data_IF_226834809064
#
_entry.id   IF_226834809064
#
_cell.length_a   1.000
_cell.length_b   1.000
_cell.length_c   1.000
_cell.angle_alpha   90.00
_cell.angle_beta   90.00
_cell.angle_gamma   90.00
#
_symmetry.space_group_name_H-M   'P 1'
#
loop_
_entity.id
_entity.type
_entity.pdbx_description
1 polymer ?
#
# COMPACT_ATOMS: atom_id res chain seq x y z
N UNK A 1 28.41 -19.18 13.61
CA UNK A 1 27.06 -19.52 13.01
C UNK A 1 26.41 -18.59 12.01
N UNK A 2 26.20 -17.23 12.50
CA UNK A 2 25.70 -16.21 12.09
C UNK A 2 26.36 -16.30 10.48
N UNK A 3 27.41 -16.38 10.67
CA UNK A 3 28.02 -16.23 8.97
C UNK A 3 27.41 -17.45 7.53
N UNK A 4 27.12 -18.10 8.15
CA UNK A 4 26.57 -19.27 7.22
C UNK A 4 24.80 -18.66 6.85
N UNK A 5 24.62 -18.14 7.27
CA UNK A 5 23.08 -17.20 6.86
C UNK A 5 23.00 -16.11 6.25
N UNK A 6 24.41 -15.48 6.23
CA UNK A 6 24.40 -13.97 5.40
C UNK A 6 24.72 -14.71 4.52
N UNK A 7 23.98 -13.73 3.20
CA UNK A 7 24.10 -13.67 1.92
C UNK A 7 25.59 -13.41 1.74
N UNK A 8 25.93 -14.40 0.73
CA UNK A 8 27.23 -14.94 -0.01
C UNK A 8 27.73 -13.31 -0.63
N UNK A 9 26.79 -12.64 -1.29
CA UNK A 9 26.79 -11.33 -1.65
C UNK A 9 27.33 -10.13 -0.95
N UNK A 10 27.04 -10.48 0.16
CA UNK A 10 26.87 -9.23 1.09
C UNK A 10 28.59 -9.57 1.88
N UNK A 11 28.90 -10.62 1.64
CA UNK A 11 30.76 -11.09 2.41
C UNK A 11 31.23 -11.80 1.45
N UNK A 12 31.58 -12.89 1.41
CA UNK A 12 32.66 -13.78 0.65
C UNK A 12 32.59 -13.04 -0.91
N UNK A 13 31.52 -12.77 -1.38
CA UNK A 13 31.37 -11.95 -2.74
C UNK A 13 31.35 -10.49 -2.65
N UNK A 14 31.61 -10.11 -1.37
CA UNK A 14 31.20 -8.43 -1.69
C UNK A 14 31.81 -7.47 -2.50
N UNK A 15 33.23 -8.41 -2.43
CA UNK A 15 34.55 -7.33 -2.67
C UNK A 15 34.50 -7.44 -4.19
N UNK A 16 34.47 -8.66 -5.14
CA UNK A 16 34.33 -8.98 -6.48
C UNK A 16 32.99 -8.30 -6.91
N UNK A 17 31.89 -8.21 -6.40
CA UNK A 17 30.67 -7.65 -6.69
C UNK A 17 31.02 -6.03 -6.80
N UNK A 18 31.45 -5.77 -5.89
CA UNK A 18 31.32 -4.29 -5.41
C UNK A 18 32.73 -3.49 -6.73
N UNK A 19 33.53 -3.90 -7.10
CA UNK A 19 34.52 -3.36 -8.19
C UNK A 19 33.70 -3.86 -9.24
N UNK A 20 33.15 -4.80 -9.96
CA UNK A 20 32.33 -4.79 -10.90
C UNK A 20 31.27 -4.02 -10.96
N UNK A 21 30.45 -3.60 -10.23
CA UNK A 21 29.33 -2.49 -10.09
C UNK A 21 30.22 -1.11 -10.14
N UNK A 22 31.23 -0.56 -9.65
CA UNK A 22 31.89 0.94 -9.63
C UNK A 22 32.64 0.79 -11.06
N UNK A 23 33.26 -0.18 -11.49
CA UNK A 23 34.18 -0.05 -12.92
C UNK A 23 32.78 0.21 -13.94
N UNK A 24 31.46 -0.60 -13.71
CA UNK A 24 30.65 -0.54 -14.67
C UNK A 24 29.69 1.27 -15.33
N UNK A 25 29.66 1.43 -14.13
CA UNK A 25 29.25 3.04 -13.59
C UNK A 25 30.03 3.84 -13.21
N UNK A 26 31.17 4.43 -14.21
CA UNK A 26 32.22 5.18 -13.28
C UNK A 26 31.49 6.87 -13.26
N UNK A 27 30.64 7.34 -14.06
CA UNK A 27 30.18 8.40 -13.90
C UNK A 27 28.80 8.79 -12.47
N UNK A 28 29.54 9.41 -11.59
CA UNK A 28 28.85 9.87 -10.68
C UNK A 28 27.61 10.73 -10.62
N UNK A 29 26.33 10.98 -10.85
CA UNK A 29 25.56 11.84 -10.65
C UNK A 29 25.42 12.64 -9.32
N UNK A 30 25.28 13.89 -9.38
CA UNK A 30 24.88 14.96 -8.09
C UNK A 30 24.04 14.22 -6.96
N UNK A 31 22.81 13.90 -7.69
CA UNK A 31 21.26 13.09 -7.18
C UNK A 31 21.26 11.92 -7.26
N UNK A 32 20.77 10.87 -6.72
CA UNK A 32 20.10 9.44 -6.59
C UNK A 32 19.20 9.28 -6.49
N UNK A 33 18.01 8.89 -7.63
CA UNK A 33 16.54 8.74 -7.12
C UNK A 33 16.31 7.35 -7.15
N UNK A 34 15.22 6.75 -6.32
CA UNK A 34 14.62 5.69 -6.24
C UNK A 34 13.41 5.75 -4.95
N UNK A 35 12.41 4.41 -5.23
CA UNK A 35 11.13 4.00 -4.08
C UNK A 35 11.40 2.51 -3.72
N UNK A 36 12.05 1.78 -4.44
CA UNK A 36 12.24 0.04 -4.36
C UNK A 36 13.88 -0.43 -4.21
N UNK A 37 14.47 0.66 -4.74
CA UNK A 37 16.09 -0.62 -5.30
C UNK A 37 16.51 -0.86 -3.97
N UNK A 38 16.43 -0.42 -2.75
CA UNK A 38 17.23 -0.22 -1.74
C UNK A 38 16.65 -1.54 -1.16
N UNK A 39 15.52 -2.30 -1.38
CA UNK A 39 14.77 -3.43 -1.38
C UNK A 39 15.27 -4.58 -1.75
N UNK A 40 15.81 -4.45 -3.09
CA UNK A 40 16.08 -5.73 -4.25
C UNK A 40 17.17 -5.92 -4.72
N UNK A 41 17.79 -4.63 -5.16
CA UNK A 41 19.00 -4.15 -5.99
C UNK A 41 20.38 -4.07 -5.24
N UNK A 42 21.05 -4.74 -5.18
CA UNK A 42 22.14 -4.80 -4.34
C UNK A 42 23.43 -4.20 -5.34
N UNK A 43 23.12 -3.97 -6.74
CA UNK A 43 23.95 -3.03 -7.28
C UNK A 43 23.73 -1.47 -6.98
N UNK A 44 22.40 -1.29 -6.72
CA UNK A 44 21.90 -0.06 -6.83
C UNK A 44 22.16 0.59 -5.12
N UNK A 45 22.05 -0.74 -4.05
CA UNK A 45 22.95 -0.36 -2.33
C UNK A 45 24.13 0.27 -2.58
N UNK A 46 24.86 -0.50 -3.39
CA UNK A 46 26.64 -0.14 -3.44
C UNK A 46 27.01 0.50 -3.95
N UNK A 47 26.12 1.44 -5.15
CA UNK A 47 26.34 2.56 -6.01
C UNK A 47 25.89 3.70 -5.25
N UNK A 48 24.75 3.69 -4.35
CA UNK A 48 24.28 4.46 -3.28
C UNK A 48 24.90 4.76 -2.19
N UNK A 49 25.64 4.02 -1.82
CA UNK A 49 26.56 4.54 -0.62
C UNK A 49 27.89 4.74 -1.26
N UNK A 50 28.53 4.03 -1.67
CA UNK A 50 29.92 4.62 -2.69
C UNK A 50 29.63 6.00 -2.90
N UNK A 51 28.62 6.70 -3.81
CA UNK A 51 28.26 7.70 -4.13
C UNK A 51 27.74 8.84 -3.40
N UNK A 52 27.42 8.38 -2.65
CA UNK A 52 26.83 9.29 -0.94
C UNK A 52 27.98 9.60 -0.23
N UNK A 53 28.77 8.51 0.07
CA UNK A 53 30.31 8.73 0.56
C UNK A 53 30.78 10.14 0.19
N UNK A 54 30.78 10.19 -1.24
CA UNK A 54 31.34 11.02 -2.27
C UNK A 54 30.68 11.97 -2.72
N UNK A 55 29.39 12.49 -1.58
CA UNK A 55 28.58 13.84 -1.57
C UNK A 55 27.46 13.88 -2.48
N UNK A 56 27.22 12.70 -3.39
CA UNK A 56 25.69 12.30 -4.01
C UNK A 56 24.59 12.65 -3.04
N UNK A 57 23.53 13.19 -3.30
CA UNK A 57 22.43 13.25 -2.43
C UNK A 57 21.01 12.29 -3.02
N UNK A 58 20.94 11.57 -1.98
CA UNK A 58 20.27 10.15 -1.94
C UNK A 58 18.58 10.64 -1.66
N UNK A 59 17.86 10.56 -3.02
CA UNK A 59 16.39 10.78 -2.99
C UNK A 59 15.39 9.86 -2.77
N UNK A 60 14.62 9.16 -1.84
CA UNK A 60 14.25 8.00 -1.91
C UNK A 60 12.21 7.97 -1.80
N UNK A 61 11.87 7.53 -2.12
CA UNK A 61 10.00 7.78 -1.54
C UNK A 61 9.23 6.40 -1.80
N UNK A 62 8.44 6.63 -0.34
CA UNK A 62 6.88 5.85 -0.18
C UNK A 62 6.93 5.19 -1.35
N UNK A 63 6.28 3.64 -1.00
CA UNK A 63 6.05 3.06 -2.62
C UNK A 63 4.98 2.38 -1.63
N UNK A 64 4.96 1.87 -0.27
CA UNK A 64 3.54 1.01 0.33
C UNK A 64 2.58 1.54 1.10
N UNK A 65 1.86 0.89 1.36
CA UNK A 65 0.38 1.87 1.98
C UNK A 65 0.63 1.72 3.41
N UNK A 66 1.37 1.39 3.82
CA UNK A 66 1.84 1.42 5.29
C UNK A 66 2.59 2.11 6.29
N UNK A 67 3.28 3.07 5.49
CA UNK A 67 4.19 4.05 5.53
C UNK A 67 3.92 5.40 6.53
N UNK A 68 4.28 5.40 7.53
CA UNK A 68 3.57 6.61 8.53
C UNK A 68 2.45 6.21 9.13
N UNK A 69 1.50 4.77 9.01
CA UNK A 69 0.46 4.39 9.34
C UNK A 69 0.71 3.46 11.07
N UNK A 70 1.71 2.69 10.20
CA UNK A 70 2.40 1.55 11.47
C UNK A 70 3.02 1.79 12.79
N UNK A 71 2.39 1.09 13.30
CA UNK A 71 2.99 1.41 14.88
C UNK A 71 4.70 1.72 14.78
N UNK A 72 5.22 0.51 14.09
CA UNK A 72 6.88 0.57 13.54
C UNK A 72 6.67 0.06 12.56
N UNK A 73 7.60 0.68 11.16
CA UNK A 73 7.61 -0.15 10.10
C UNK A 73 9.52 0.29 10.00
N UNK A 74 9.88 -0.69 9.88
CA UNK A 74 11.20 -0.97 9.60
C UNK A 74 11.91 -0.79 8.51
N UNK A 75 11.01 -1.25 7.26
CA UNK A 75 11.31 -0.20 6.10
C UNK A 75 11.70 1.19 5.92
N UNK A 76 10.41 1.67 6.22
CA UNK A 76 10.48 3.18 6.34
C UNK A 76 11.31 3.58 7.12
N UNK A 77 11.32 3.08 8.33
CA UNK A 77 12.50 3.84 9.40
C UNK A 77 14.09 3.68 9.00
N UNK A 78 14.32 2.47 8.12
CA UNK A 78 15.65 2.69 6.96
C UNK A 78 15.71 3.20 6.08
N UNK A 79 15.08 3.38 5.23
CA UNK A 79 14.86 4.40 4.00
C UNK A 79 14.63 6.21 4.42
N UNK A 80 13.49 5.88 5.05
CA UNK A 80 14.01 7.52 5.93
C UNK A 80 15.38 8.25 6.44
N UNK A 81 15.69 7.06 7.24
CA UNK A 81 17.39 7.43 7.88
C UNK A 81 18.51 7.77 6.66
N UNK A 82 18.11 6.70 6.02
CA UNK A 82 19.53 6.64 4.82
C UNK A 82 19.66 7.33 3.93
N UNK A 83 18.08 8.30 3.31
CA UNK A 83 18.26 9.35 2.40
C UNK A 83 18.23 10.54 2.97
N UNK A 84 18.97 12.03 2.02
CA UNK A 84 18.64 12.80 2.22
C UNK A 84 17.33 13.66 2.07
N UNK A 85 16.71 13.21 1.14
CA UNK A 85 15.26 13.32 1.11
C UNK A 85 14.15 12.21 0.71
N UNK A 86 13.36 12.38 1.66
CA UNK A 86 12.16 10.81 1.93
C UNK A 86 10.60 11.57 1.52
N UNK A 87 10.62 11.21 -0.08
CA UNK A 87 9.24 11.51 0.16
C UNK A 87 8.14 10.61 0.39
N UNK A 88 6.99 11.35 1.39
CA UNK A 88 5.87 10.19 1.75
C UNK A 88 4.45 11.14 0.89
N UNK A 89 3.37 9.97 1.26
CA UNK A 89 2.40 10.60 0.73
C UNK A 89 1.66 11.57 1.41
N UNK A 90 1.96 12.15 2.27
CA UNK A 90 1.00 13.24 2.74
C UNK A 90 1.98 13.58 4.38
N UNK A 91 2.60 12.58 5.28
CA UNK A 91 2.48 12.50 6.35
C UNK A 91 3.73 12.98 6.49
N UNK A 92 4.22 14.24 7.49
CA UNK A 92 5.32 15.14 7.77
C UNK A 92 5.62 14.90 9.24
N UNK A 93 6.75 14.72 10.14
CA UNK A 93 6.87 14.70 11.66
C UNK A 93 7.90 15.70 12.10
N UNK A 94 8.37 16.79 11.13
CA UNK A 94 8.85 17.92 11.71
C UNK A 94 10.18 17.53 11.53
N UNK A 95 10.70 16.79 10.71
CA UNK A 95 11.78 16.09 10.59
C UNK A 95 12.47 16.82 9.15
N UNK A 96 13.62 17.28 8.84
CA UNK A 96 14.51 18.01 7.92
C UNK A 96 14.52 17.33 6.50
N UNK A 97 13.99 15.62 6.56
CA UNK A 97 14.72 14.70 5.56
C UNK A 97 13.58 14.69 5.02
N UNK A 98 11.82 14.55 5.35
CA UNK A 98 10.90 14.10 5.14
C UNK A 98 10.40 15.07 4.23
N UNK A 99 9.89 14.56 2.93
CA UNK A 99 9.05 15.75 1.84
C UNK A 99 7.54 15.17 1.46
N UNK A 100 6.94 15.99 1.94
CA UNK A 100 5.44 15.85 1.15
C UNK A 100 5.39 15.80 -0.09
N UNK A 101 5.11 14.61 -0.97
CA UNK A 101 4.73 15.02 -2.38
C UNK A 101 4.09 13.51 -2.98
N UNK A 102 2.50 14.34 -3.67
CA UNK A 102 1.80 13.07 -4.55
C UNK A 102 2.41 12.01 -5.31
N UNK A 103 2.38 11.39 -3.97
CA UNK A 103 2.31 9.70 -5.92
C UNK A 103 2.29 9.93 -7.17
N UNK A 104 2.79 9.05 -7.70
CA UNK A 104 2.34 8.85 -9.25
C UNK A 104 0.67 8.37 -9.25
N UNK A 105 -0.18 8.82 -10.20
CA UNK A 105 -0.86 8.43 -10.19
C UNK A 105 -1.76 8.28 -12.01
N UNK A 106 -2.03 7.40 -12.14
CA UNK A 106 -3.11 7.49 -13.47
C UNK A 106 -4.47 8.41 -13.15
N UNK A 107 -4.43 9.20 -13.94
CA UNK A 107 -5.99 9.63 -13.83
C UNK A 107 -7.23 8.47 -14.21
N UNK A 108 -8.11 8.37 -12.99
CA UNK A 108 -9.32 7.77 -12.66
C UNK A 108 -10.14 7.83 -14.35
N UNK A 109 -9.63 6.54 -15.23
CA UNK A 109 -10.75 6.33 -16.10
C UNK A 109 -12.12 6.57 -16.01
N UNK A 110 -13.19 7.24 -16.55
CA UNK A 110 -14.40 7.17 -16.43
C UNK A 110 -15.17 6.01 -17.47
N UNK A 111 -15.59 5.17 -16.59
CA UNK A 111 -16.33 4.31 -17.06
C UNK A 111 -17.84 4.03 -15.88
N UNK A 112 -18.85 3.52 -16.74
CA UNK A 112 -20.16 2.96 -16.53
C UNK A 112 -19.72 2.26 -15.25
N UNK A 113 -20.45 2.52 -13.84
CA UNK A 113 -20.42 1.31 -13.28
C UNK A 113 -21.34 0.14 -13.45
N UNK A 114 -20.40 -1.29 -13.15
CA UNK A 114 -21.01 -2.80 -13.48
C UNK A 114 -21.17 -3.40 -12.75
N UNK A 115 -20.15 -3.16 -11.58
CA UNK A 115 -20.05 -4.58 -10.04
C UNK A 115 -19.68 -3.85 -9.27
N UNK A 116 -19.33 -4.30 -8.14
CA UNK A 116 -18.70 -4.28 -7.47
C UNK A 116 -17.40 -5.09 -7.05
N UNK A 117 -16.30 -4.73 -6.44
CA UNK A 117 -14.91 -5.16 -6.17
C UNK A 117 -14.33 -5.62 -4.70
N UNK A 118 -13.71 -7.19 -4.87
CA UNK A 118 -13.16 -7.24 -3.66
C UNK A 118 -12.05 -7.70 -3.55
N UNK A 119 -10.77 -6.86 -3.34
CA UNK A 119 -9.63 -6.76 -3.55
C UNK A 119 -8.57 -7.84 -2.01
N UNK A 120 -8.25 -8.93 -2.61
CA UNK A 120 -7.70 -9.71 -1.11
C UNK A 120 -5.75 -9.70 -1.33
N UNK A 121 -6.06 -9.66 -0.36
CA UNK A 121 -4.41 -10.64 0.00
C UNK A 121 -4.28 -11.50 0.28
N UNK A 122 -2.28 -11.75 0.51
CA UNK A 122 -1.81 -13.26 0.27
C UNK A 122 -0.38 -13.13 0.93
N UNK A 123 -0.10 -14.03 1.51
CA UNK A 123 1.66 -14.14 2.25
C UNK A 123 1.83 -15.62 1.90
N UNK A 124 3.32 -15.31 2.05
CA UNK A 124 3.80 -16.56 2.28
C UNK A 124 3.65 -17.41 3.64
N UNK A 125 3.63 -18.30 3.94
CA UNK A 125 3.15 -19.31 5.01
C UNK A 125 4.39 -19.24 5.91
N UNK A 126 6.13 -18.39 5.42
CA UNK A 126 6.98 -18.25 6.43
C UNK A 126 7.05 -16.45 6.75
N UNK A 127 7.31 -16.61 7.92
CA UNK A 127 7.86 -14.67 8.38
C UNK A 127 9.05 -15.06 7.33
N UNK A 128 8.65 -13.73 6.46
CA UNK A 128 9.68 -12.76 5.78
C UNK A 128 9.97 -11.28 6.26
N UNK A 129 9.19 -10.52 6.96
CA UNK A 129 9.22 -9.42 7.59
C UNK A 129 8.43 -9.27 8.45
N UNK A 130 8.82 -8.76 9.97
CA UNK A 130 8.47 -8.19 10.61
C UNK A 130 7.61 -6.88 10.88
N UNK A 131 5.96 -6.82 10.54
CA UNK A 131 5.52 -5.52 10.40
C UNK A 131 4.05 -6.34 10.83
N UNK A 132 3.31 -4.93 10.97
CA UNK A 132 1.54 -4.90 11.74
C UNK A 132 0.80 -5.41 10.06
N UNK A 133 1.09 -6.27 9.81
CA UNK A 133 0.30 -6.79 8.57
C UNK A 133 -0.37 -8.58 9.03
N UNK A 134 -0.97 -9.49 8.34
CA UNK A 134 -1.07 -10.48 8.48
C UNK A 134 -0.14 -11.39 8.24
N UNK A 135 0.60 -11.92 9.38
CA UNK A 135 2.00 -13.06 9.12
C UNK A 135 1.52 -14.12 9.26
N UNK A 136 2.16 -15.58 9.14
CA UNK A 136 2.06 -16.94 9.35
C UNK A 136 1.71 -17.31 10.66
N UNK A 137 0.25 -17.27 11.31
CA UNK A 137 -0.67 -17.40 12.38
C UNK A 137 -2.08 -16.28 12.39
N UNK A 138 -2.00 -15.73 11.33
CA UNK A 138 -2.69 -14.76 11.40
C UNK A 138 -3.63 -14.36 9.84
N UNK A 139 -3.06 -15.35 8.80
CA UNK A 139 -3.18 -15.68 7.78
C UNK A 139 -4.71 -16.40 7.44
N UNK A 140 -5.11 -17.03 8.66
CA UNK A 140 -6.12 -18.43 8.76
C UNK A 140 -7.41 -17.40 8.87
N UNK A 141 -6.83 -16.28 9.95
CA UNK A 141 -8.19 -15.15 10.38
C UNK A 141 -8.79 -14.49 9.42
N UNK A 142 -7.36 -14.19 8.25
CA UNK A 142 -7.63 -12.89 7.50
C UNK A 142 -8.68 -14.02 6.70
N UNK A 143 -8.14 -15.26 5.98
CA UNK A 143 -9.13 -15.76 5.15
C UNK A 143 -10.52 -16.06 5.81
N UNK A 144 -10.97 -16.61 6.68
CA UNK A 144 -12.20 -16.64 7.33
C UNK A 144 -13.08 -14.94 7.48
N UNK A 145 -12.23 -14.06 7.89
CA UNK A 145 -12.97 -12.75 7.49
C UNK A 145 -13.37 -12.60 5.95
N UNK A 146 -12.43 -12.78 5.30
CA UNK A 146 -13.17 -12.80 3.67
C UNK A 146 -14.33 -14.45 3.17
N UNK A 147 -14.20 -15.21 3.75
CA UNK A 147 -14.96 -16.19 3.82
C UNK A 147 -16.22 -15.72 3.98
N UNK A 148 -16.28 -15.16 5.39
CA UNK A 148 -18.06 -14.27 6.16
C UNK A 148 -18.47 -13.10 5.41
N UNK A 149 -17.36 -12.05 5.06
CA UNK A 149 -17.39 -11.58 4.12
C UNK A 149 -18.34 -11.69 3.01
N UNK A 150 -18.19 -12.59 1.74
CA UNK A 150 -18.61 -13.07 0.88
C UNK A 150 -19.76 -13.81 0.80
N UNK A 151 -19.78 -14.64 2.33
CA UNK A 151 -21.11 -15.01 2.34
C UNK A 151 -22.23 -14.69 3.34
N UNK A 152 -22.05 -13.41 3.75
CA UNK A 152 -22.99 -12.77 4.30
C UNK A 152 -23.48 -11.63 3.03
N UNK A 153 -22.06 -11.14 2.36
CA UNK A 153 -22.74 -10.10 1.22
C UNK A 153 -24.21 -10.32 0.22
N UNK A 154 -24.63 -9.88 0.35
CA UNK A 154 -26.09 -9.79 -0.43
C UNK A 154 -26.98 -8.78 -1.34
N UNK A 155 -26.51 -8.45 -2.49
CA UNK A 155 -26.47 -7.95 -3.39
C UNK A 155 -27.02 -8.32 -4.83
N UNK A 156 -27.68 -7.64 -5.52
CA UNK A 156 -27.99 -8.47 -6.71
C UNK A 156 -27.31 -7.81 -7.64
N UNK A 157 -25.57 -6.97 -7.03
CA UNK A 157 -24.41 -6.49 -7.84
C UNK A 157 -23.34 -7.78 -7.97
N UNK A 158 -23.49 -8.22 -9.16
CA UNK A 158 -21.75 -9.14 -8.99
C UNK A 158 -20.77 -8.38 -8.33
N UNK A 159 -20.09 -8.88 -7.58
CA UNK A 159 -19.27 -9.03 -6.92
C UNK A 159 -17.72 -10.06 -7.27
N UNK A 160 -17.04 -8.78 -8.02
CA UNK A 160 -15.60 -9.36 -8.75
C UNK A 160 -14.45 -9.63 -7.90
N UNK A 161 -13.90 -10.93 -7.39
CA UNK A 161 -13.29 -11.07 -6.50
C UNK A 161 -11.50 -11.18 -7.08
N UNK A 162 -10.79 -10.39 -6.81
CA UNK A 162 -8.90 -10.24 -7.20
C UNK A 162 -8.40 -10.96 -6.41
N UNK A 163 -7.80 -11.90 -6.39
CA UNK A 163 -7.09 -12.56 -5.72
C UNK A 163 -5.17 -11.19 -5.83
N UNK A 164 -4.77 -11.74 -4.72
CA UNK A 164 -3.10 -11.16 -4.69
C UNK A 164 -2.24 -12.23 -5.51
N UNK A 165 -1.58 -11.08 -6.81
CA UNK A 165 -0.77 -11.59 -7.61
C UNK A 165 -0.35 -12.62 -7.16
N UNK A 166 0.81 -12.47 -6.06
CA UNK A 166 1.65 -13.88 -5.71
C UNK A 166 1.20 -15.02 -5.52
N UNK A 167 2.27 -16.29 -5.91
CA UNK A 167 1.59 -17.85 -5.74
C UNK A 167 1.99 -17.86 -3.90
N UNK A 168 1.35 -18.29 -2.88
CA UNK A 168 0.92 -18.55 -1.91
C UNK A 168 0.33 -20.01 -1.95
N UNK A 169 -0.77 -20.07 -2.86
CA UNK A 169 -1.07 -21.56 -2.86
C UNK A 169 -2.63 -20.99 -2.98
N UNK A 170 -3.39 -22.01 -2.67
CA UNK A 170 -5.06 -21.75 -3.61
C UNK A 170 -5.67 -21.70 -1.51
N UNK A 171 -5.57 -21.53 -0.46
CA UNK A 171 -5.72 -21.87 0.50
C UNK A 171 -7.27 -20.27 0.59
N UNK A 172 -7.14 -19.65 0.48
CA UNK A 172 -7.99 -18.13 0.81
C UNK A 172 -9.40 -18.48 -0.62
N UNK A 173 -8.83 -19.04 -1.55
CA UNK A 173 -9.70 -19.31 -2.96
C UNK A 173 -10.91 -19.93 -2.40
N UNK A 174 -10.39 -21.60 -2.06
CA UNK A 174 -11.12 -22.27 -1.56
C UNK A 174 -11.74 -22.28 -0.54
N UNK A 175 -11.56 -21.42 0.25
CA UNK A 175 -12.15 -20.58 1.46
C UNK A 175 -13.28 -20.03 1.12
N UNK A 176 -13.14 -19.00 0.14
CA UNK A 176 -14.12 -18.53 -0.55
C UNK A 176 -14.96 -19.23 -1.25
N UNK A 177 -14.32 -20.02 -2.40
CA UNK A 177 -15.74 -21.12 -3.11
C UNK A 177 -16.74 -21.96 -2.12
N UNK A 178 -16.15 -22.44 -0.90
CA UNK A 178 -16.61 -23.45 0.10
C UNK A 178 -17.87 -22.27 0.76
N UNK A 179 -17.85 -20.70 0.88
CA UNK A 179 -18.27 -19.74 1.40
C UNK A 179 -19.54 -19.44 0.51
N UNK A 180 -19.03 -19.28 -1.08
CA UNK A 180 -20.05 -18.83 -2.05
C UNK A 180 -19.71 -19.50 -3.37
N UNK A 181 -20.05 -20.67 -3.72
CA UNK A 181 -19.60 -21.31 -4.50
C UNK A 181 -19.93 -20.61 -6.24
N UNK A 182 -20.92 -19.63 -6.35
CA UNK A 182 -20.75 -19.18 -7.46
C UNK A 182 -20.15 -17.63 -7.37
N UNK A 183 -18.64 -17.93 -6.44
CA UNK A 183 -18.01 -16.58 -6.80
C UNK A 183 -17.03 -16.27 -7.72
N UNK A 184 -17.34 -14.91 -8.13
CA UNK A 184 -16.42 -14.28 -9.56
C UNK A 184 -15.18 -14.12 -9.14
N UNK A 185 -14.13 -14.73 -9.74
CA UNK A 185 -12.34 -14.24 -9.51
C UNK A 185 -12.18 -13.31 -10.70
N UNK A 186 -11.87 -11.97 -10.43
CA UNK A 186 -11.65 -11.04 -11.40
C UNK A 186 -10.33 -11.29 -12.40
N UNK A 187 -10.44 -10.16 -13.05
CA UNK A 187 -9.20 -10.55 -14.19
C UNK A 187 -7.47 -10.14 -13.64
N UNK A 188 -6.73 -10.98 -14.24
CA UNK A 188 -5.27 -10.04 -14.26
C UNK A 188 -4.70 -9.15 -14.74
N UNK A 189 -5.68 -7.82 -14.92
CA UNK A 189 -5.23 -6.89 -15.69
C UNK A 189 -5.12 -6.08 -14.62
N UNK A 190 -5.10 -4.29 -15.30
CA UNK A 190 -4.90 -3.33 -14.74
C UNK A 190 -5.68 -3.04 -13.23
N UNK A 191 -5.57 -2.86 -12.25
CA UNK A 191 -6.40 -2.84 -11.43
C UNK A 191 -7.21 -1.44 -10.90
N UNK A 192 -6.59 0.07 -11.51
CA UNK A 192 -7.34 1.05 -11.96
C UNK A 192 -8.35 0.95 -12.77
N UNK A 193 -8.62 0.01 -13.78
CA UNK A 193 -9.34 -0.42 -14.94
C UNK A 193 -10.36 -1.26 -13.75
N UNK A 194 -10.21 -2.15 -12.63
CA UNK A 194 -10.94 -2.60 -11.87
C UNK A 194 -11.74 -1.78 -10.60
N UNK A 195 -11.17 -0.32 -10.53
CA UNK A 195 -11.49 0.42 -10.01
C UNK A 195 -12.48 1.13 -9.98
N UNK A 196 -12.47 1.37 -11.64
CA UNK A 196 -13.31 2.67 -12.97
C UNK A 196 -14.94 2.12 -12.67
N UNK A 197 -14.84 0.62 -13.21
CA UNK A 197 -16.01 -0.43 -13.05
C UNK A 197 -17.33 -0.51 -11.75
N UNK A 198 -16.32 -0.02 -10.50
CA UNK A 198 -16.80 -0.71 -9.50
C UNK A 198 -17.22 0.54 -9.22
N UNK A 199 -18.99 0.05 -8.54
CA UNK A 199 -19.80 0.38 -7.57
C UNK A 199 -18.91 0.98 -6.44
N UNK A 200 -18.55 0.19 -5.60
CA UNK A 200 -17.49 0.24 -4.37
C UNK A 200 -16.26 -0.86 -4.84
N UNK A 201 -15.34 -0.13 -3.82
CA UNK A 201 -14.34 -1.19 -3.67
C UNK A 201 -14.30 -1.94 -1.98
N UNK A 202 -13.87 -3.20 -2.11
CA UNK A 202 -13.86 -3.30 -0.36
C UNK A 202 -12.34 -4.02 -0.70
N UNK A 203 -11.76 -3.89 0.37
CA UNK A 203 -10.29 -4.53 0.73
C UNK A 203 -9.92 -4.88 1.94
N UNK A 204 -9.58 -6.62 2.04
CA UNK A 204 -9.82 -6.95 2.84
C UNK A 204 -7.95 -6.92 3.48
N UNK A 205 -7.72 -5.88 3.43
CA UNK A 205 -5.97 -5.59 4.13
C UNK A 205 -6.23 -3.91 3.93
N UNK A 206 -5.23 -3.16 4.82
CA UNK A 206 -4.63 -2.21 4.76
C UNK A 206 -3.12 -1.87 4.05
N UNK A 207 -3.32 -2.41 2.40
CA UNK A 207 -1.99 -1.81 1.80
C UNK A 207 -1.83 -0.49 0.91
N UNK A 208 -1.42 -1.24 -0.23
CA UNK A 208 -1.69 0.34 -1.17
C UNK A 208 -2.66 0.69 -1.80
N UNK A 209 -3.74 -0.64 -2.05
CA UNK A 209 -5.04 -0.81 -2.96
C UNK A 209 -5.98 0.90 -2.39
N UNK A 210 -6.03 0.77 -0.86
CA UNK A 210 -7.31 1.06 -0.35
C UNK A 210 -6.35 2.32 -0.24
N UNK A 211 -5.52 2.54 0.00
CA UNK A 211 -5.20 4.34 -0.36
C UNK A 211 -5.22 4.95 -1.72
N UNK A 212 -5.19 4.13 -2.31
CA UNK A 212 -5.40 4.49 -4.11
C UNK A 212 -7.23 5.07 -3.94
N UNK A 213 -8.40 3.90 -3.34
CA UNK A 213 -9.30 4.12 -3.65
C UNK A 213 -9.64 5.58 -3.14
N UNK A 214 -9.55 5.48 -1.72
CA UNK A 214 -9.80 6.71 -1.15
C UNK A 214 -9.42 7.68 -1.54
N UNK A 215 -7.77 8.17 -1.48
CA UNK A 215 -7.20 9.15 -2.71
C UNK A 215 -7.63 9.43 -3.98
N UNK A 216 -8.75 8.30 -4.97
CA UNK A 216 -9.01 9.07 -6.13
C UNK A 216 -10.48 9.23 -5.72
N UNK A 217 -10.99 8.73 -4.57
CA UNK A 217 -12.37 9.69 -4.11
C UNK A 217 -13.83 8.29 -4.41
N UNK A 218 -13.13 6.78 -4.93
CA UNK A 218 -13.88 5.73 -5.31
C UNK A 218 -14.57 5.37 -3.95
N UNK A 219 -15.94 4.89 -3.85
CA UNK A 219 -16.21 4.30 -2.67
C UNK A 219 -15.75 3.46 -2.39
N UNK A 220 -15.17 2.99 -0.75
CA UNK A 220 -14.42 2.58 -0.43
C UNK A 220 -14.80 1.80 1.16
N UNK A 221 -14.77 0.28 1.16
CA UNK A 221 -15.17 -0.35 2.38
C UNK A 221 -13.99 -1.24 2.75
N UNK A 222 -13.10 -1.26 4.16
CA UNK A 222 -12.11 -1.93 4.04
C UNK A 222 -12.17 -2.66 5.79
N UNK A 223 -11.85 -3.68 5.78
CA UNK A 223 -11.89 -4.83 6.73
C UNK A 223 -10.41 -5.60 7.05
N UNK A 224 -10.34 -5.22 8.47
CA UNK A 224 -8.85 -6.23 9.05
C UNK A 224 -9.27 -6.87 10.30
N UNK A 225 -8.05 -7.49 10.78
CA UNK A 225 -7.86 -8.05 11.93
C UNK A 225 -7.13 -7.07 12.59
N UNK A 226 -8.39 -6.85 13.48
CA UNK A 226 -7.35 -5.45 15.15
C UNK A 226 -5.74 -6.44 15.40
N UNK A 227 -6.09 -7.65 15.61
CA UNK A 227 -4.70 -8.46 16.17
C UNK A 227 -3.21 -8.16 15.20
N UNK A 228 -3.84 -8.04 14.03
CA UNK A 228 -2.57 -7.97 12.47
C UNK A 228 -2.30 -6.74 12.51
N UNK A 229 -2.89 -5.91 13.01
CA UNK A 229 -3.14 -4.62 12.47
C UNK A 229 -2.97 -3.14 13.78
N UNK A 230 -1.34 -2.30 13.57
CA UNK A 230 -1.60 -1.40 15.06
C UNK A 230 -1.18 0.05 14.63
N UNK A 231 -1.50 0.82 14.72
CA UNK A 231 -1.37 1.98 14.17
C UNK A 231 -0.59 2.88 15.03
N UNK A 232 0.25 4.41 14.95
CA UNK A 232 0.54 5.24 15.40
C UNK A 232 -0.27 5.75 15.93
N UNK A 233 -0.27 6.48 17.25
CA UNK A 233 -1.19 7.49 17.93
C UNK A 233 -1.30 8.77 17.51
N UNK A 234 -0.84 9.18 16.43
CA UNK A 234 -1.63 10.41 15.54
C UNK A 234 -2.00 9.96 14.13
N UNK A 235 -2.08 8.67 13.75
CA UNK A 235 -2.95 8.30 12.94
C UNK A 235 -4.07 7.41 13.43
N UNK A 236 -4.69 7.62 14.96
CA UNK A 236 -5.72 6.71 15.76
C UNK A 236 -6.62 7.83 15.35
N UNK A 237 -6.55 8.67 15.70
CA UNK A 237 -7.92 9.88 15.48
C UNK A 237 -8.53 9.70 13.74
N UNK A 238 -7.88 9.26 12.82
CA UNK A 238 -8.00 9.02 11.30
C UNK A 238 -8.45 7.93 11.30
N UNK A 239 -8.18 6.90 11.90
CA UNK A 239 -8.27 5.55 12.03
C UNK A 239 -9.93 5.20 12.39
N UNK A 240 -10.03 6.23 14.07
CA UNK A 240 -11.75 6.07 14.51
C UNK A 240 -12.07 6.73 13.83
N UNK A 241 -12.31 7.86 12.77
CA UNK A 241 -13.19 8.62 12.38
C UNK A 241 -13.73 7.76 11.17
N UNK A 242 -12.74 7.24 10.50
CA UNK A 242 -12.94 6.55 8.84
C UNK A 242 -14.03 5.36 9.78
N UNK A 243 -13.81 4.41 10.84
CA UNK A 243 -14.35 3.41 11.70
C UNK A 243 -15.77 3.77 11.81
N UNK A 244 -15.60 5.19 12.50
CA UNK A 244 -17.06 5.66 12.80
C UNK A 244 -18.17 5.82 11.43
N UNK A 245 -17.70 6.28 10.62
CA UNK A 245 -18.54 6.32 9.23
C UNK A 245 -18.72 4.94 8.30
N UNK A 246 -18.25 4.05 8.88
CA UNK A 246 -18.26 2.98 8.24
C UNK A 246 -17.00 2.69 6.75
N UNK A 247 -16.34 3.30 6.51
CA UNK A 247 -14.72 3.04 5.66
C UNK A 247 -14.29 1.87 6.01
N UNK A 248 -13.86 2.03 7.87
CA UNK A 248 -13.28 0.68 8.07
C UNK A 248 -14.35 -0.25 9.42
N UNK A 249 -13.65 -1.62 9.27
CA UNK A 249 -14.23 -2.46 9.95
C UNK A 249 -13.04 -3.32 10.41
N UNK A 250 -13.77 -3.72 11.40
CA UNK A 250 -12.57 -4.93 12.15
C UNK A 250 -12.82 -6.40 12.08
N UNK A 251 -13.78 -6.50 11.19
CA UNK A 251 -14.32 -7.80 10.90
C UNK A 251 -14.64 -8.08 9.36
N UNK A 252 -14.41 -9.02 8.82
CA UNK A 252 -15.10 -8.82 7.76
C UNK A 252 -16.95 -9.40 7.74
N UNK A 253 -17.37 -9.88 8.74
CA UNK A 253 -19.01 -9.14 8.87
C UNK A 253 -19.18 -8.02 9.34
N UNK A 254 -18.42 -7.32 9.77
CA UNK A 254 -18.84 -6.14 10.31
C UNK A 254 -19.38 -5.16 8.84
N UNK A 255 -18.20 -5.46 8.23
CA UNK A 255 -17.81 -4.53 6.87
C UNK A 255 -19.30 -5.27 5.90
N UNK A 256 -19.36 -6.56 6.09
CA UNK A 256 -20.66 -7.06 4.74
C UNK A 256 -22.10 -6.35 5.64
N UNK A 257 -21.96 -6.29 6.93
CA UNK A 257 -23.36 -6.20 7.20
C UNK A 257 -23.40 -4.66 6.60
N UNK A 258 -22.28 -3.40 7.03
CA UNK A 258 -22.80 -2.72 6.69
C UNK A 258 -22.73 -2.39 4.77
N UNK A 259 -22.09 -2.97 4.32
CA UNK A 259 -22.06 -3.25 2.72
C UNK A 259 -23.74 -3.53 2.40
N UNK A 260 -24.64 -4.30 2.76
CA UNK A 260 -25.82 -5.17 2.49
C UNK A 260 -26.66 -3.58 3.00
N UNK A 261 -26.59 -2.71 3.97
CA UNK A 261 -27.42 -1.66 4.35
C UNK A 261 -27.28 -0.70 3.49
N UNK A 262 -26.01 -0.41 2.68
CA UNK A 262 -25.49 0.49 1.83
C UNK A 262 -25.94 -0.03 0.49
N UNK A 263 -26.11 -0.89 -0.14
CA UNK A 263 -26.29 -1.43 -0.90
C UNK A 263 -27.26 -0.89 -2.48
N UNK A 264 -28.53 -0.29 -1.95
CA UNK A 264 -29.15 0.30 -2.51
C UNK A 264 -29.04 1.83 -3.08
N UNK A 265 -28.46 2.39 -2.50
CA UNK A 265 -27.97 3.52 -3.07
C UNK A 265 -26.41 3.82 -2.16
N UNK A 266 -24.84 3.44 -2.91
CA UNK A 266 -23.44 3.64 -2.36
C UNK A 266 -23.08 5.02 -1.98
N UNK A 267 -24.37 5.79 -3.40
CA UNK A 267 -23.33 6.96 -3.33
C UNK A 267 -24.34 7.60 -2.79
N UNK A 268 -25.60 7.45 -2.14
CA UNK A 268 -25.89 8.60 -0.69
C UNK A 268 -24.85 8.44 0.15
N UNK A 269 -24.30 7.42 0.77
CA UNK A 269 -23.64 7.10 1.73
C UNK A 269 -22.25 7.67 1.28
N UNK A 270 -21.71 7.47 0.85
CA UNK A 270 -19.76 7.70 0.04
C UNK A 270 -20.21 9.59 -0.09
N UNK A 271 -21.30 10.29 -0.80
CA UNK A 271 -21.19 11.80 -0.71
C UNK A 271 -21.79 12.46 0.43
N UNK A 272 -21.76 11.68 1.23
CA UNK A 272 -22.39 12.22 2.50
C UNK A 272 -20.83 13.12 3.12
N UNK A 273 -21.63 14.03 3.87
CA UNK A 273 -20.72 15.16 4.61
C UNK A 273 -19.38 14.74 4.86
N UNK A 274 -19.96 13.38 6.33
CA UNK A 274 -19.72 12.88 7.67
C UNK A 274 -18.11 11.88 6.63
N UNK A 275 -18.86 11.48 5.48
CA UNK A 275 -18.07 10.15 4.86
C UNK A 275 -16.83 10.55 4.01
N UNK A 276 -17.21 11.69 3.72
CA UNK A 276 -16.34 12.85 2.84
C UNK A 276 -15.65 14.00 3.85
N UNK A 277 -15.66 14.71 4.79
CA UNK A 277 -14.75 14.66 5.86
C UNK A 277 -14.02 13.84 6.47
N UNK A 278 -14.41 12.57 6.80
CA UNK A 278 -13.29 11.52 7.26
C UNK A 278 -12.67 11.54 6.50
N UNK A 279 -12.87 10.71 5.51
CA UNK A 279 -11.96 10.74 3.91
C UNK A 279 -11.04 11.65 3.20
N UNK A 280 -11.58 12.97 3.71
CA UNK A 280 -10.44 13.93 3.12
C UNK A 280 -9.16 13.87 4.32
N UNK A 281 -9.81 14.50 5.23
CA UNK A 281 -8.71 14.02 6.45
C UNK A 281 -7.91 12.97 6.63
N UNK A 282 -8.40 11.72 6.20
CA UNK A 282 -7.03 10.98 6.09
C UNK A 282 -6.11 11.18 4.87
N UNK A 283 -6.85 11.13 3.96
CA UNK A 283 -6.66 11.18 2.27
C UNK A 283 -5.08 12.44 2.38
N UNK A 284 -5.54 13.23 2.80
CA UNK A 284 -4.30 15.10 3.10
C UNK A 284 -3.32 14.49 4.06
N UNK A 285 -3.42 13.23 5.12
CA UNK A 285 -2.26 13.24 5.80
C UNK A 285 -1.56 11.66 5.14
N UNK A 286 -2.01 10.95 4.78
CA UNK A 286 -1.52 9.34 4.26
C UNK A 286 -1.72 9.01 2.92
N UNK A 287 -2.55 9.59 1.79
CA UNK A 287 -2.85 9.13 0.82
C UNK A 287 -3.30 10.62 0.06
N UNK A 288 -2.14 11.30 -0.16
CA UNK A 288 -2.17 12.87 -0.74
C UNK A 288 -2.09 13.05 -2.03
N UNK A 289 -2.72 11.84 -3.52
CA UNK A 289 -3.18 11.55 -4.67
C UNK A 289 -3.78 12.62 -5.14
N UNK A 290 -2.95 13.49 -6.36
CA UNK A 290 -2.84 14.72 -6.61
C UNK A 290 -3.01 14.45 -8.13
N UNK A 291 -3.95 15.02 -9.12
CA UNK A 291 -4.17 15.72 -10.61
C UNK A 291 -2.68 15.77 -10.79
N UNK A 292 -2.14 16.81 -10.39
CA UNK A 292 -1.32 17.94 -10.17
C UNK A 292 0.34 16.89 -9.89
N UNK A 293 0.36 16.05 -9.41
CA UNK A 293 1.37 15.12 -8.87
C UNK A 293 2.52 15.32 -10.09
N UNK A 294 2.44 15.42 -11.03
CA UNK A 294 4.09 15.61 -12.25
C UNK A 294 4.25 17.39 -12.28
N UNK A 295 3.35 18.23 -11.58
CA UNK A 295 3.92 19.10 -11.47
C UNK A 295 4.31 19.88 -10.06
N UNK A 296 3.97 19.30 -9.27
CA UNK A 296 4.41 19.00 -7.96
C UNK A 296 5.81 18.53 -8.04
N UNK A 297 6.27 17.13 -9.03
CA UNK A 297 7.32 16.88 -8.99
C UNK A 297 8.41 17.20 -9.69
N UNK A 298 7.87 17.77 -10.71
CA UNK A 298 8.93 18.55 -11.64
C UNK A 298 9.45 19.83 -10.58
N UNK A 299 8.37 20.43 -9.81
CA UNK A 299 8.83 21.72 -9.23
C UNK A 299 10.04 21.32 -8.19
N UNK A 300 10.09 20.42 -7.62
CA UNK A 300 10.24 20.32 -6.57
C UNK A 300 12.03 19.42 -6.87
N UNK A 301 12.12 18.73 -7.95
CA UNK A 301 13.26 18.82 -8.01
C UNK A 301 14.11 19.77 -9.39
N UNK A 302 13.42 20.49 -9.56
CA UNK A 302 14.05 21.56 -10.30
C UNK A 302 14.03 22.91 -9.40
N UNK A 303 13.73 22.71 -8.21
CA UNK A 303 14.46 23.75 -6.88
C UNK A 303 15.89 23.16 -6.31
N UNK A 304 15.35 21.81 -6.30
CA UNK A 304 17.15 20.98 -5.58
C UNK A 304 18.09 20.90 -6.69
N UNK A 305 17.87 20.77 -7.86
CA UNK A 305 18.85 21.15 -9.12
C UNK A 305 19.27 22.35 -9.45
N UNK A 306 19.01 23.63 -8.73
CA UNK A 306 19.39 24.63 -8.30
C UNK A 306 20.15 24.91 -7.84
N UNK A 307 19.81 24.34 -6.34
CA UNK A 307 20.50 24.79 -5.02
C UNK A 307 22.21 23.29 -5.18
#
# INVERSE_FOLDING_TARGET
MVSLYLPASLVEAFEPIRRLVVEVRPSRPDHLYSSQSLWTHIEFKILAAEWCELGTKLHYHQHGGWYGLDDSHVGEQFECRVSDFYYTWGWSRGDKHTHVLSPLINSPRSHKKSCDSLICFDQPQQIYRLQYFPLPGTLQSMYEQVSEFVGIRESNTDLKIRMFPGDYGNAQRQAIVAAKPDAQFGNSGDIFDQYSVSRIVFHSYLGTSWLETLGINTPTICFYDPDAYKFRSDAKPLIDALTQVGILHTSGKSAAIHANKIDGNVQSWWLSTDVQLARTNFTEKFANFSTEWKSQWHREFSELLKS
#
